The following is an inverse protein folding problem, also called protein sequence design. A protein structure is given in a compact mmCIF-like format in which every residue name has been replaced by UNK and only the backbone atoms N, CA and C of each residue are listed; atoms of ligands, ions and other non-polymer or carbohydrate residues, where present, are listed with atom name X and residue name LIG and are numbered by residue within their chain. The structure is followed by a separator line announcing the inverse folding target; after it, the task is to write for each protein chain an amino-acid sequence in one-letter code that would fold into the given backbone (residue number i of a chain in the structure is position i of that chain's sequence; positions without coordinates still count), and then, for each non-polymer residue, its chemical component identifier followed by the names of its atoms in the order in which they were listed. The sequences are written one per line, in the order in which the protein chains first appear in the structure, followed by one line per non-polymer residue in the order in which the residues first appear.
data_IF_025942499310
#
_entry.id   IF_025942499310
#
_cell.length_a   1.000
_cell.length_b   1.000
_cell.length_c   1.000
_cell.angle_alpha   90.00
_cell.angle_beta   90.00
_cell.angle_gamma   90.00
#
_symmetry.space_group_name_H-M   'P 1'
#
loop_
_entity.id
_entity.type
_entity.pdbx_description
1 polymer ?
#
# COMPACT_ATOMS: atom_id res chain seq x y z
N UNK A 1 18.94 18.01 -12.10
CA UNK A 1 18.75 17.36 -13.23
C UNK A 1 18.62 15.49 -12.84
N UNK A 2 17.81 15.03 -12.86
CA UNK A 2 18.15 13.21 -12.09
C UNK A 2 18.21 13.02 -13.86
N UNK A 3 18.67 13.10 -14.94
CA UNK A 3 18.66 12.91 -16.18
C UNK A 3 18.49 11.41 -16.16
N UNK A 4 17.69 10.92 -15.06
CA UNK A 4 17.61 9.46 -15.24
C UNK A 4 16.54 8.70 -15.88
N UNK A 5 16.25 7.39 -16.24
CA UNK A 5 14.78 6.83 -16.70
C UNK A 5 14.17 6.61 -15.94
N UNK A 6 13.07 6.12 -15.96
CA UNK A 6 11.89 5.87 -15.07
C UNK A 6 12.42 4.74 -13.77
N UNK A 7 13.28 3.75 -14.54
CA UNK A 7 13.94 2.49 -14.26
C UNK A 7 14.74 3.06 -12.94
N UNK A 8 15.70 3.98 -13.07
CA UNK A 8 16.37 4.80 -12.40
C UNK A 8 15.66 5.47 -11.23
N UNK A 9 14.20 5.92 -11.13
CA UNK A 9 13.59 6.34 -10.24
C UNK A 9 12.71 5.55 -9.27
N UNK A 10 12.63 4.64 -10.00
CA UNK A 10 12.14 3.20 -9.06
C UNK A 10 12.85 2.95 -8.20
N UNK A 11 15.04 2.52 -8.55
CA UNK A 11 15.51 2.42 -7.85
C UNK A 11 15.59 3.49 -6.84
N UNK A 12 15.26 4.80 -6.88
CA UNK A 12 15.70 6.23 -6.28
C UNK A 12 14.75 5.96 -5.03
N UNK A 13 13.49 5.70 -5.19
CA UNK A 13 11.91 5.53 -5.10
C UNK A 13 12.43 4.35 -3.87
N UNK A 14 13.19 2.79 -4.24
CA UNK A 14 13.33 1.68 -3.73
C UNK A 14 14.24 2.40 -2.29
N UNK A 15 15.18 3.15 -2.45
CA UNK A 15 16.41 2.86 -1.51
C UNK A 15 15.81 4.34 -0.85
N UNK A 16 15.28 5.33 -1.15
CA UNK A 16 14.42 6.45 0.02
C UNK A 16 13.12 5.70 0.80
N UNK A 17 12.61 4.82 0.43
CA UNK A 17 11.54 4.12 1.13
C UNK A 17 12.58 2.83 2.22
N UNK A 18 13.41 2.16 1.71
CA UNK A 18 14.16 1.41 2.49
C UNK A 18 14.57 1.99 3.85
N UNK A 19 15.56 3.58 3.54
CA UNK A 19 16.30 4.34 4.16
C UNK A 19 14.96 5.10 5.74
N UNK A 20 13.90 5.83 5.12
CA UNK A 20 12.74 6.24 5.47
C UNK A 20 12.22 5.15 6.60
N UNK A 21 11.87 4.22 6.05
CA UNK A 21 11.31 2.91 7.23
C UNK A 21 12.30 2.50 7.78
N UNK A 22 13.72 2.50 8.25
CA UNK A 22 14.21 1.75 8.68
C UNK A 22 13.94 1.54 9.95
N UNK A 23 14.35 0.76 10.58
CA UNK A 23 14.09 0.33 12.37
C UNK A 23 12.34 0.20 12.48
N UNK A 24 11.77 -0.19 11.25
CA UNK A 24 10.02 -0.08 11.45
C UNK A 24 9.73 -1.78 10.84
N UNK A 25 9.13 -2.02 11.91
CA UNK A 25 8.59 -3.68 11.92
C UNK A 25 7.05 -4.02 11.51
N UNK A 26 6.86 -4.87 10.88
CA UNK A 26 5.29 -5.46 10.72
C UNK A 26 4.67 -5.86 12.06
N UNK A 27 3.39 -5.84 12.74
CA UNK A 27 3.38 -6.28 13.87
C UNK A 27 2.90 -7.72 13.73
N UNK A 28 3.12 -8.27 13.15
CA UNK A 28 2.90 -9.79 13.18
C UNK A 28 3.57 -10.82 14.23
N UNK A 29 3.32 -11.62 14.12
CA UNK A 29 4.44 -12.65 15.33
C UNK A 29 5.52 -12.48 14.68
N UNK A 30 6.26 -12.53 13.79
CA UNK A 30 7.27 -12.65 13.21
C UNK A 30 8.11 -11.20 13.05
N UNK A 31 7.83 -9.93 13.31
CA UNK A 31 8.29 -8.98 13.58
C UNK A 31 9.00 -8.58 11.98
N UNK A 32 8.54 -8.92 10.97
CA UNK A 32 9.48 -8.97 9.77
C UNK A 32 9.62 -7.27 9.47
N UNK A 33 10.85 -6.84 9.27
CA UNK A 33 11.19 -5.51 8.56
C UNK A 33 9.74 -4.76 7.76
N UNK A 34 9.64 -3.36 7.91
CA UNK A 34 8.29 -3.14 7.16
C UNK A 34 8.55 -3.32 5.80
N UNK A 35 9.67 -2.85 5.43
CA UNK A 35 10.61 -3.05 4.25
C UNK A 35 10.08 -4.43 3.29
N UNK A 36 9.47 -5.35 3.37
CA UNK A 36 8.96 -6.57 3.53
C UNK A 36 7.45 -6.25 2.97
N UNK A 37 6.77 -5.99 3.52
CA UNK A 37 5.62 -4.92 2.83
C UNK A 37 5.65 -4.14 1.40
N UNK A 38 6.45 -3.36 1.44
CA UNK A 38 6.73 -2.00 0.57
C UNK A 38 7.44 -3.35 -0.71
N UNK A 39 8.15 -4.08 -0.46
CA UNK A 39 8.72 -5.31 -1.53
C UNK A 39 7.71 -5.43 -2.34
N UNK A 40 7.14 -6.63 -1.20
CA UNK A 40 5.76 -7.34 -1.63
C UNK A 40 4.81 -6.28 -2.79
N UNK A 41 4.32 -5.14 -2.06
CA UNK A 41 3.00 -4.17 -2.92
C UNK A 41 3.85 -3.78 -4.15
N UNK A 42 5.19 -3.22 -4.57
CA UNK A 42 5.77 -3.11 -5.79
C UNK A 42 5.68 -4.12 -6.35
N UNK A 43 6.07 -5.44 -5.82
CA UNK A 43 6.23 -6.63 -7.07
C UNK A 43 4.68 -6.89 -7.33
N UNK A 44 3.50 -6.95 -6.95
CA UNK A 44 2.35 -7.30 -7.25
C UNK A 44 2.08 -5.92 -8.29
N UNK A 45 2.25 -5.33 -7.70
CA UNK A 45 1.74 -3.93 -8.69
C UNK A 45 2.59 -4.10 -10.29
N UNK A 46 4.07 -4.43 -10.22
CA UNK A 46 4.59 -4.84 -11.21
C UNK A 46 4.07 -5.32 -11.98
N UNK A 47 3.84 -6.70 -11.55
CA UNK A 47 3.09 -7.88 -12.43
C UNK A 47 1.53 -7.59 -13.10
N UNK A 48 1.14 -6.49 -12.46
CA UNK A 48 -0.44 -5.99 -13.04
C UNK A 48 -0.14 -5.03 -13.98
N UNK A 49 0.70 -4.59 -14.17
CA UNK A 49 0.88 -3.35 -14.72
C UNK A 49 1.92 -3.27 -15.49
N UNK A 50 2.54 -2.19 -16.41
CA UNK A 50 3.55 -1.05 -16.76
C UNK A 50 3.99 -0.24 -16.65
N UNK A 51 2.80 0.49 -15.64
CA UNK A 51 2.94 1.97 -14.97
C UNK A 51 4.21 2.12 -14.06
N UNK A 52 5.15 2.79 -14.55
CA UNK A 52 5.82 2.61 -13.51
C UNK A 52 6.51 3.90 -12.84
N UNK A 53 5.47 4.79 -12.89
CA UNK A 53 4.66 5.77 -12.02
C UNK A 53 4.39 5.11 -10.50
N UNK A 54 3.51 3.84 -10.90
CA UNK A 54 2.65 3.16 -10.03
C UNK A 54 4.04 2.23 -9.00
N UNK A 55 4.89 1.62 -9.97
CA UNK A 55 6.14 0.79 -9.15
C UNK A 55 6.62 1.81 -8.39
N UNK A 56 7.32 3.23 -8.70
CA UNK A 56 7.88 3.59 -7.84
C UNK A 56 6.48 4.33 -6.51
N UNK A 57 5.64 4.87 -7.02
CA UNK A 57 4.96 5.12 -6.02
C UNK A 57 4.34 3.95 -5.11
N UNK A 58 4.42 3.02 -5.29
CA UNK A 58 4.13 1.34 -4.62
C UNK A 58 5.44 1.40 -3.48
N UNK A 59 6.35 1.52 -3.44
CA UNK A 59 7.11 2.28 -2.66
C UNK A 59 7.00 3.02 -1.72
N UNK A 60 6.64 4.04 -2.09
CA UNK A 60 7.02 5.59 -1.08
C UNK A 60 5.80 5.71 -0.98
N UNK A 61 4.28 5.02 -0.93
CA UNK A 61 2.91 4.73 -0.30
C UNK A 61 2.80 5.28 0.66
N UNK A 62 3.72 4.92 2.01
CA UNK A 62 3.54 4.99 3.35
C UNK A 62 4.70 5.95 4.02
N UNK A 63 5.21 6.52 3.36
CA UNK A 63 6.69 7.28 3.66
C UNK A 63 6.01 8.42 4.08
N UNK A 64 4.98 9.26 3.38
CA UNK A 64 4.59 10.32 3.90
C UNK A 64 3.62 10.49 5.32
N UNK A 65 2.92 8.92 5.41
CA UNK A 65 2.51 9.20 6.58
C UNK A 65 2.94 7.97 7.03
N UNK A 66 4.16 7.43 7.37
CA UNK A 66 4.76 6.61 8.80
C UNK A 66 6.09 7.13 8.45
N UNK A 67 6.66 7.92 7.81
CA UNK A 67 7.83 8.27 8.38
C UNK A 67 8.36 9.92 8.33
N UNK A 68 7.72 10.73 9.45
CA UNK A 68 7.92 11.60 8.83
C UNK A 68 9.43 12.41 9.70
N UNK A 69 9.98 13.54 9.34
CA UNK A 69 8.86 15.09 8.22
C UNK A 69 8.84 14.78 6.81
N UNK A 70 8.66 13.22 6.20
CA UNK A 70 8.60 13.02 4.62
C UNK A 70 7.22 13.80 4.41
N UNK A 71 6.86 14.80 3.07
CA UNK A 71 5.89 15.22 2.60
C UNK A 71 6.10 15.41 1.41
N UNK A 72 4.63 15.26 1.10
CA UNK A 72 4.24 15.21 -0.44
C UNK A 72 5.16 16.17 -1.47
N UNK A 73 5.27 17.18 -0.51
CA UNK A 73 6.33 18.34 -1.88
C UNK A 73 7.75 17.52 -1.59
N UNK A 74 8.46 16.65 -0.61
CA UNK A 74 9.51 16.59 -0.55
C UNK A 74 9.69 15.52 -1.87
N UNK A 75 8.26 14.04 -1.92
CA UNK A 75 8.87 13.86 -2.90
C UNK A 75 8.12 14.07 -4.12
N UNK A 76 7.53 15.53 -4.29
CA UNK A 76 7.24 16.27 -5.45
C UNK A 76 9.06 16.37 -6.16
N UNK A 77 9.35 17.33 -5.09
CA UNK A 77 10.92 17.33 -5.64
C UNK A 77 11.94 16.15 -6.33
N UNK A 78 11.80 15.11 -5.11
CA UNK A 78 12.54 14.01 -5.99
C UNK A 78 12.50 13.53 -7.10
N UNK A 79 10.63 13.22 -7.26
CA UNK A 79 10.45 12.56 -8.09
C UNK A 79 9.32 12.58 -8.99
N UNK A 80 9.14 14.06 -9.01
CA UNK A 80 8.21 14.53 -9.96
C UNK A 80 7.21 14.39 -9.45
N UNK A 81 5.86 15.31 -10.10
CA UNK A 81 4.51 15.47 -9.93
C UNK A 81 3.58 14.77 -9.53
N UNK A 82 3.73 13.76 -10.47
CA UNK A 82 3.09 12.41 -11.34
C UNK A 82 3.30 11.29 -10.14
N UNK A 83 3.98 11.27 -9.68
CA UNK A 83 4.50 10.09 -8.76
C UNK A 83 4.10 10.32 -7.53
N UNK A 84 4.55 11.96 -6.91
CA UNK A 84 3.81 12.64 -5.59
C UNK A 84 2.64 12.56 -5.51
N UNK A 85 1.76 13.00 -6.77
CA UNK A 85 0.02 12.77 -6.60
C UNK A 85 -0.21 11.77 -6.08
N UNK A 86 0.23 10.78 -6.99
CA UNK A 86 -0.41 9.05 -6.59
C UNK A 86 -0.18 9.01 -5.33
N UNK A 87 1.03 9.12 -4.89
CA UNK A 87 1.38 8.89 -2.84
C UNK A 87 -0.27 9.83 -2.16
N UNK A 88 0.16 10.75 -2.79
CA UNK A 88 -0.99 12.04 -2.04
C UNK A 88 -2.17 11.17 -1.93
N UNK A 89 -2.74 10.71 -3.11
CA UNK A 89 -4.05 9.86 -2.87
C UNK A 89 -4.40 8.52 -2.03
N UNK A 90 -3.11 8.00 -1.44
CA UNK A 90 -2.51 6.94 -0.96
C UNK A 90 -2.56 7.45 0.22
N UNK A 91 -2.19 8.49 0.59
CA UNK A 91 -2.32 9.42 2.08
C UNK A 91 -2.93 9.55 2.86
N UNK A 92 -3.34 8.81 4.44
CA UNK A 92 -4.39 8.93 4.84
C UNK A 92 -3.86 10.24 6.45
N UNK A 93 -5.15 10.88 6.44
CA UNK A 93 -4.77 11.73 7.56
C UNK A 93 -4.77 11.21 8.93
N UNK A 94 -3.48 10.69 9.14
CA UNK A 94 -3.31 10.52 10.97
C UNK A 94 -4.06 11.22 11.79
N UNK A 95 -4.09 12.79 12.11
CA UNK A 95 -5.04 13.87 12.67
C UNK A 95 -6.44 13.12 12.93
N UNK A 96 -7.03 12.64 12.26
CA UNK A 96 -8.13 12.22 12.36
C UNK A 96 -8.48 10.34 12.99
N UNK A 97 -9.35 10.30 13.86
CA UNK A 97 -9.56 9.10 14.39
C UNK A 97 -9.49 8.03 13.32
N UNK A 98 -9.15 6.90 14.33
CA UNK A 98 -8.96 5.61 13.26
C UNK A 98 -10.35 4.92 12.77
N UNK A 99 -11.12 5.16 13.16
CA UNK A 99 -13.06 5.03 12.53
C UNK A 99 -12.61 5.90 11.85
N UNK A 100 -12.69 7.02 11.80
CA UNK A 100 -13.52 7.89 10.27
C UNK A 100 -12.03 8.23 9.02
N UNK A 101 -10.45 7.51 9.28
CA UNK A 101 -10.01 6.94 8.40
C UNK A 101 -10.05 6.00 7.76
N UNK A 102 -10.70 4.99 8.37
CA UNK A 102 -11.09 3.81 7.84
C UNK A 102 -12.57 3.90 6.57
N UNK A 103 -13.53 4.67 7.66
CA UNK A 103 -15.00 5.50 6.59
C UNK A 103 -14.49 6.25 5.50
N UNK A 104 -13.20 6.88 5.47
CA UNK A 104 -12.37 7.86 4.08
C UNK A 104 -11.97 6.65 3.01
N UNK A 105 -10.98 5.84 3.53
CA UNK A 105 -10.87 5.13 2.55
C UNK A 105 -11.46 4.42 1.98
N UNK A 106 -12.76 4.11 2.40
CA UNK A 106 -14.24 3.43 1.52
C UNK A 106 -14.55 4.58 0.35
N UNK A 107 -14.82 5.30 1.09
CA UNK A 107 -15.41 6.91 0.22
C UNK A 107 -14.41 7.45 -0.87
N UNK A 108 -12.85 7.34 -0.55
CA UNK A 108 -12.09 8.33 -1.33
C UNK A 108 -11.55 7.11 -2.33
N UNK A 109 -11.70 6.02 -1.96
CA UNK A 109 -11.36 4.66 -2.94
C UNK A 109 -11.81 4.72 -4.52
N UNK A 110 -13.29 5.42 -4.24
CA UNK A 110 -13.81 5.61 -5.45
C UNK A 110 -13.78 6.47 -6.33
N UNK A 111 -12.50 6.95 -6.01
CA UNK A 111 -12.11 8.55 -7.10
C UNK A 111 -10.55 8.41 -6.93
N UNK A 112 -10.23 7.30 -7.01
CA UNK A 112 -8.38 7.15 -7.19
C UNK A 112 -8.56 6.87 -8.17
N UNK A 113 -7.15 7.45 -9.07
CA UNK A 113 -7.28 7.53 -10.46
C UNK A 113 -6.26 5.81 -10.95
N UNK A 114 -6.25 5.57 -11.79
CA UNK A 114 -5.90 4.32 -12.23
C UNK A 114 -4.40 3.84 -11.60
N UNK A 115 -3.36 4.57 -11.55
CA UNK A 115 -2.08 4.15 -10.68
C UNK A 115 -2.24 3.96 -8.93
N UNK A 116 -2.92 5.11 -8.93
CA UNK A 116 -3.11 4.61 -7.41
C UNK A 116 -4.26 3.29 -6.96
N UNK A 117 -4.86 3.32 -7.63
CA UNK A 117 -6.34 2.10 -7.68
C UNK A 117 -4.88 0.43 -7.77
N UNK A 118 -4.09 0.72 -8.76
CA UNK A 118 -3.13 -0.43 -8.30
C UNK A 118 -2.54 -0.86 -7.40
N UNK A 119 -1.83 0.60 -6.99
CA UNK A 119 -1.01 0.45 -5.33
C UNK A 119 -1.75 0.03 -4.40
N UNK A 120 -3.32 0.65 -4.46
CA UNK A 120 -4.20 0.46 -2.86
C UNK A 120 -4.66 -1.14 -3.11
N UNK A 121 -4.61 -1.64 -4.55
CA UNK A 121 -5.03 -3.27 -4.71
C UNK A 121 -4.17 -3.95 -3.88
N UNK A 122 -2.83 -3.56 -4.64
CA UNK A 122 -1.68 -3.85 -4.13
C UNK A 122 -0.99 -4.29 -2.79
N UNK A 123 -1.54 -2.89 -2.03
CA UNK A 123 -1.71 -2.71 -0.67
C UNK A 123 -2.53 -4.00 0.07
N UNK A 124 -3.49 -3.50 -0.34
CA UNK A 124 -4.74 -4.64 0.62
C UNK A 124 -4.38 -5.84 0.33
N UNK A 125 -3.66 -6.35 -0.95
CA UNK A 125 -3.80 -7.67 -0.83
C UNK A 125 -2.06 -8.02 -0.43
N UNK A 126 -1.29 -7.65 -0.19
CA UNK A 126 -0.48 -7.35 0.82
C UNK A 126 -1.04 -7.99 2.24
N UNK A 127 -1.32 -7.10 2.60
CA UNK A 127 -2.17 -6.90 4.44
C UNK A 127 -3.03 -8.12 4.44
N UNK A 128 -3.84 -8.29 3.58
CA UNK A 128 -4.69 -9.85 3.80
C UNK A 128 -3.73 -10.58 4.28
N UNK A 129 -2.80 -11.07 3.24
CA UNK A 129 -2.06 -12.11 2.99
C UNK A 129 -0.42 -12.09 4.50
N UNK A 130 -0.67 -11.09 5.14
CA UNK A 130 0.12 -11.10 6.62
C UNK A 130 -1.14 -11.15 7.67
N UNK A 131 -2.37 -11.20 7.06
CA UNK A 131 -3.15 -11.54 7.76
C UNK A 131 -3.77 -13.27 8.32
N UNK A 132 -2.96 -13.28 7.07
CA UNK A 132 -3.58 -15.18 6.60
C UNK A 132 -2.09 -15.79 7.43
N UNK A 133 -0.74 -15.22 7.14
CA UNK A 133 0.69 -15.96 7.52
C UNK A 133 1.23 -15.33 8.73
N UNK A 134 0.72 -14.21 9.49
CA UNK A 134 1.46 -13.82 10.19
C UNK A 134 0.68 -12.15 10.69
N UNK A 135 -0.66 -12.61 11.68
CA UNK A 135 -1.35 -11.66 12.24
C UNK A 135 -0.59 -11.16 13.11
N UNK A 136 -0.94 -9.94 13.46
CA UNK A 136 -0.74 -9.02 14.92
C UNK A 136 -1.36 -9.99 16.01
N UNK A 137 -0.11 -10.04 17.02
CA UNK A 137 -0.22 -10.93 18.26
C UNK A 137 -1.60 -10.93 19.07
N UNK A 138 -2.37 -9.57 19.17
CA UNK A 138 -3.10 -9.05 19.70
C UNK A 138 -4.20 -9.13 19.47
N UNK A 139 -4.53 -9.33 18.00
CA UNK A 139 -6.09 -9.22 17.09
C UNK A 139 -6.53 -10.30 17.32
N UNK A 140 -7.87 -10.22 18.15
CA UNK A 140 -8.79 -11.23 18.04
C UNK A 140 -9.23 -12.13 16.94
N UNK A 141 -10.01 -12.76 16.52
CA UNK A 141 -10.59 -13.40 15.64
C UNK A 141 -11.61 -12.79 15.30
N UNK A 142 -12.29 -12.17 15.84
CA UNK A 142 -13.65 -11.23 15.11
C UNK A 142 -12.68 -9.90 14.66
N UNK A 143 -11.65 -9.89 15.05
CA UNK A 143 -10.95 -7.84 14.63
C UNK A 143 -9.92 -8.51 13.24
N UNK A 144 -10.09 -9.88 13.03
CA UNK A 144 -8.93 -10.22 11.76
C UNK A 144 -10.03 -10.29 10.56
N UNK A 145 -11.30 -11.28 11.13
CA UNK A 145 -12.31 -11.15 10.41
C UNK A 145 -13.31 -9.61 10.03
N UNK A 146 -13.01 -8.67 10.84
CA UNK A 146 -13.61 -7.31 10.28
C UNK A 146 -12.39 -6.86 9.72
N UNK A 147 -11.16 -7.07 9.63
CA UNK A 147 -10.24 -6.31 8.94
C UNK A 147 -9.99 -6.75 7.48
N UNK A 148 -10.13 -8.13 6.91
CA UNK A 148 -11.14 -8.59 6.17
C UNK A 148 -11.91 -7.95 5.44
N UNK A 149 -13.41 -7.95 6.05
CA UNK A 149 -14.31 -7.59 5.33
C UNK A 149 -14.12 -5.92 5.00
N UNK A 150 -13.57 -4.82 5.77
CA UNK A 150 -13.28 -3.75 5.47
C UNK A 150 -12.23 -3.55 4.19
N UNK A 151 -11.33 -4.92 4.15
CA UNK A 151 -10.55 -4.56 2.89
C UNK A 151 -11.36 -4.80 1.33
N UNK A 152 -11.92 -6.15 2.06
CA UNK A 152 -12.99 -6.40 0.45
C UNK A 152 -13.82 -4.73 0.21
N UNK A 153 -14.43 -4.05 1.01
CA UNK A 153 -15.29 -3.22 1.19
C UNK A 153 -14.64 -2.07 0.67
N UNK A 154 -13.44 -1.45 0.67
CA UNK A 154 -12.70 -0.61 0.02
C UNK A 154 -12.06 -0.78 -1.20
N UNK A 155 -11.64 -2.34 -1.19
CA UNK A 155 -11.24 -2.73 -2.94
C UNK A 155 -12.73 -2.86 -3.86
N UNK A 156 -13.89 -3.05 -3.49
CA UNK A 156 -15.34 -3.23 -3.98
C UNK A 156 -14.97 -1.79 -4.68
N UNK A 157 -15.24 -0.49 -4.15
CA UNK A 157 -15.43 0.93 -4.58
C UNK A 157 -13.63 1.60 -5.73
N UNK A 158 -13.29 1.07 -5.99
CA UNK A 158 -11.89 0.92 -6.55
C UNK A 158 -12.48 1.17 -7.61
N UNK A 159 -12.18 2.42 -8.75
CA UNK A 159 -13.09 2.46 -10.13
C UNK A 159 -12.26 1.20 -11.03
N UNK A 160 -11.08 0.94 -11.05
CA UNK A 160 -10.16 0.69 -11.71
C UNK A 160 -9.17 -0.98 -11.12
N UNK A 161 -9.48 -2.26 -10.99
CA UNK A 161 -9.14 -2.98 -11.00
C UNK A 161 -8.71 -3.96 -12.06
N UNK A 162 -7.10 -4.50 -12.04
CA UNK A 162 -7.12 -5.29 -12.99
C UNK A 162 -6.76 -6.57 -12.57
N UNK A 163 -7.37 -7.80 -13.54
CA UNK A 163 -8.37 -8.57 -13.64
C UNK A 163 -7.47 -9.85 -12.39
N UNK A 164 -5.90 -10.22 -12.67
CA UNK A 164 -5.13 -10.59 -12.56
C UNK A 164 -5.09 -10.05 -10.94
N UNK A 165 -4.93 -9.06 -10.25
CA UNK A 165 -4.73 -8.55 -9.07
C UNK A 165 -6.24 -8.84 -8.11
N UNK A 166 -6.94 -8.57 -8.80
CA UNK A 166 -8.75 -8.95 -8.11
C UNK A 166 -8.29 -10.37 -7.36
N UNK A 167 -8.08 -11.30 -8.82
CA UNK A 167 -7.90 -12.73 -8.56
C UNK A 167 -7.71 -12.99 -7.48
N UNK A 168 -5.67 -12.33 -7.69
CA UNK A 168 -4.74 -12.69 -6.33
C UNK A 168 -5.50 -12.26 -5.02
N UNK A 169 -6.22 -10.96 -4.61
CA UNK A 169 -6.90 -10.45 -3.77
C UNK A 169 -7.37 -11.26 -3.42
N UNK A 170 -8.82 -11.75 -4.20
CA UNK A 170 -9.49 -12.12 -3.74
C UNK A 170 -9.05 -14.24 -3.26
N UNK A 171 -8.41 -14.43 -3.82
CA UNK A 171 -8.07 -16.00 -3.02
C UNK A 171 -6.88 -15.83 -2.20
N UNK A 172 -6.49 -14.35 -1.73
CA UNK A 172 -5.76 -14.23 -0.23
C UNK A 172 -6.79 -13.77 0.87
N UNK A 173 -8.12 -13.16 0.70
CA UNK A 173 -9.04 -13.27 1.70
C UNK A 173 -9.66 -14.80 1.41
N UNK A 174 -9.70 -15.88 0.40
CA UNK A 174 -10.44 -16.74 1.12
C UNK A 174 -9.22 -17.65 1.90
N UNK A 175 -7.78 -17.46 1.92
CA UNK A 175 -6.58 -18.17 2.60
C UNK A 175 -6.94 -17.67 4.17
N UNK A 176 -7.05 -16.23 4.12
CA UNK A 176 -6.74 -15.59 5.36
C UNK A 176 -8.38 -16.02 6.34
N UNK A 177 -9.63 -16.11 6.01
CA UNK A 177 -10.55 -16.56 6.03
C UNK A 177 -10.28 -17.36 6.91
N UNK A 178 -9.70 -19.28 5.66
CA UNK A 178 -9.93 -20.31 6.30
C UNK A 178 -8.59 -20.79 7.27
N UNK A 179 -7.65 -19.71 7.53
CA UNK A 179 -6.43 -19.61 8.51
C UNK A 179 -7.21 -18.85 9.76
N UNK A 180 -8.18 -18.05 9.73
CA UNK A 180 -8.41 -17.31 10.82
C UNK A 180 -9.73 -18.61 11.88
#
# INVERSE_FOLDING_TARGET
HLGGSMSDLISLAERFARVRHDGQFRKGKAKEPYTIHLEEVASLEERWSESKNATAAAWLHDTVEDCPPTSVAELESLFGKDIADIVAELTDHKSLPKADRKKLQIVNAAEKNKEACLVKLADKTSNIGAIANSPPEDWSLDRRLKYIAWANTVVEQLPYLPKDGLSEFSKRCDQAELNT
#
